data_IF_428440840235
#
_entry.id   IF_428440840235
#
_cell.length_a   1.000
_cell.length_b   1.000
_cell.length_c   1.000
_cell.angle_alpha   90.00
_cell.angle_beta   90.00
_cell.angle_gamma   90.00
#
_symmetry.space_group_name_H-M   'P 1'
#
loop_
_entity.id
_entity.type
_entity.pdbx_description
1 polymer ?
#
# COMPACT_ATOMS: atom_id res chain seq x y z
N UNK A 1 7.71 57.59 -69.98
CA UNK A 1 8.35 55.80 -70.07
C UNK A 1 8.95 56.12 -68.63
N UNK A 2 7.55 55.21 -68.41
CA UNK A 2 8.22 54.30 -66.77
C UNK A 2 8.24 53.08 -67.36
N UNK A 3 8.92 52.37 -66.96
CA UNK A 3 9.43 51.18 -66.46
C UNK A 3 8.64 50.66 -65.39
N UNK A 4 7.43 49.97 -65.06
CA UNK A 4 6.66 49.22 -64.15
C UNK A 4 8.23 47.96 -63.49
N UNK A 5 8.29 47.70 -62.73
CA UNK A 5 9.09 46.18 -62.44
C UNK A 5 8.02 45.50 -61.48
N UNK A 6 7.95 44.46 -61.87
CA UNK A 6 7.51 43.37 -61.41
C UNK A 6 7.69 42.24 -60.20
N UNK A 7 7.96 42.40 -59.38
CA UNK A 7 8.09 41.78 -57.95
C UNK A 7 7.65 40.36 -57.45
N UNK A 8 7.96 39.66 -57.98
CA UNK A 8 7.54 38.33 -57.97
C UNK A 8 8.04 37.60 -56.51
N UNK A 9 6.96 37.97 -55.51
CA UNK A 9 7.37 37.30 -54.39
C UNK A 9 6.79 35.71 -54.17
N UNK A 10 8.26 35.15 -54.20
CA UNK A 10 8.25 33.74 -53.82
C UNK A 10 7.39 32.84 -52.66
N UNK A 11 6.49 32.54 -52.24
CA UNK A 11 5.92 31.79 -50.91
C UNK A 11 6.22 30.36 -51.21
N UNK A 12 7.43 30.32 -49.93
CA UNK A 12 7.74 28.69 -49.73
C UNK A 12 7.03 28.47 -48.85
N UNK A 13 5.75 27.56 -49.16
CA UNK A 13 4.85 26.74 -48.73
C UNK A 13 6.03 25.98 -47.90
N UNK A 14 6.26 25.67 -46.53
CA UNK A 14 6.79 25.07 -45.10
C UNK A 14 5.58 23.50 -45.07
N UNK A 15 5.80 22.75 -45.69
CA UNK A 15 5.10 21.95 -45.11
C UNK A 15 5.56 21.16 -43.63
N UNK A 16 5.03 21.01 -42.58
CA UNK A 16 5.50 20.82 -41.44
C UNK A 16 4.93 19.38 -41.69
N UNK A 17 5.76 18.70 -42.18
CA UNK A 17 5.01 17.34 -41.44
C UNK A 17 5.07 16.65 -40.18
N UNK A 18 4.14 17.32 -39.39
CA UNK A 18 3.92 16.45 -38.27
C UNK A 18 3.66 15.13 -38.35
N UNK A 19 5.26 14.31 -37.61
CA UNK A 19 4.96 12.75 -36.91
C UNK A 19 3.77 12.77 -36.41
N UNK A 20 3.00 12.33 -36.46
CA UNK A 20 1.94 11.69 -35.59
C UNK A 20 2.22 10.15 -35.36
N UNK A 21 2.93 9.99 -34.17
CA UNK A 21 3.08 8.73 -33.66
C UNK A 21 1.44 8.07 -33.87
N UNK A 22 1.87 6.89 -34.69
CA UNK A 22 0.53 6.04 -34.88
C UNK A 22 -0.02 5.33 -33.16
N UNK A 23 -1.05 5.53 -32.88
CA UNK A 23 -1.65 4.79 -31.67
C UNK A 23 -1.72 3.67 -31.94
N UNK A 24 -0.86 2.64 -30.98
CA UNK A 24 -0.67 1.59 -31.13
C UNK A 24 -1.84 0.57 -31.26
N UNK A 25 -1.38 -0.53 -32.98
CA UNK A 25 -2.47 -1.41 -33.30
C UNK A 25 -3.40 -2.38 -32.18
N UNK A 26 -4.50 -2.76 -32.44
CA UNK A 26 -5.13 -3.21 -31.55
C UNK A 26 -4.37 -4.94 -31.05
N UNK A 27 -3.82 -5.36 -31.97
CA UNK A 27 -2.94 -6.52 -32.25
C UNK A 27 -1.76 -6.36 -30.97
N UNK A 28 -1.22 -5.26 -30.67
CA UNK A 28 -0.04 -4.82 -29.99
C UNK A 28 -0.88 -4.73 -28.55
N UNK A 29 -1.90 -4.33 -29.00
CA UNK A 29 -2.95 -3.61 -27.20
C UNK A 29 -3.23 -5.02 -26.20
N UNK A 30 -3.55 -6.03 -26.84
CA UNK A 30 -4.16 -6.72 -27.24
C UNK A 30 -2.50 -8.24 -26.39
N UNK A 31 -1.86 -8.01 -27.04
CA UNK A 31 -0.18 -8.63 -26.52
C UNK A 31 0.46 -7.85 -25.07
N UNK A 32 -0.07 -6.80 -25.07
CA UNK A 32 0.10 -5.89 -23.34
C UNK A 32 -0.45 -6.29 -22.63
N UNK A 33 -1.89 -6.62 -22.30
CA UNK A 33 -3.26 -6.70 -21.83
C UNK A 33 -2.30 -8.54 -21.15
N UNK A 34 -2.07 -9.45 -22.25
CA UNK A 34 -1.48 -10.59 -22.02
C UNK A 34 -0.32 -10.53 -21.23
N UNK A 35 0.45 -9.58 -21.26
CA UNK A 35 2.32 -9.85 -20.43
C UNK A 35 1.69 -9.11 -19.50
N UNK A 36 0.64 -8.23 -19.15
CA UNK A 36 0.47 -7.59 -18.05
C UNK A 36 -0.51 -9.02 -16.41
N UNK A 37 -1.01 -9.45 -17.50
CA UNK A 37 -1.92 -10.58 -16.95
C UNK A 37 -1.31 -12.18 -16.52
N UNK A 38 -0.13 -12.29 -17.25
CA UNK A 38 1.00 -13.03 -16.92
C UNK A 38 2.17 -12.94 -15.93
N UNK A 39 2.06 -11.32 -15.93
CA UNK A 39 3.08 -10.92 -14.61
C UNK A 39 2.37 -11.01 -13.09
N UNK A 40 0.72 -10.54 -13.40
CA UNK A 40 -0.02 -10.33 -12.16
C UNK A 40 0.06 -11.67 -11.53
N UNK A 41 -0.02 -12.72 -12.80
CA UNK A 41 -0.55 -14.23 -11.86
C UNK A 41 1.02 -14.91 -11.83
N UNK A 42 2.27 -14.53 -11.93
CA UNK A 42 3.48 -14.66 -11.46
C UNK A 42 3.85 -14.02 -9.94
N UNK A 43 3.47 -12.77 -9.70
CA UNK A 43 3.26 -12.18 -8.70
C UNK A 43 2.13 -12.78 -7.24
N UNK A 44 1.00 -13.13 -7.77
CA UNK A 44 -0.05 -13.77 -6.98
C UNK A 44 0.51 -15.19 -6.55
N UNK A 45 1.29 -15.93 -7.38
CA UNK A 45 1.79 -17.36 -7.35
C UNK A 45 3.09 -16.80 -6.00
N UNK A 46 3.88 -15.84 -6.34
CA UNK A 46 4.59 -15.47 -5.22
C UNK A 46 3.95 -15.18 -3.99
N UNK A 47 3.37 -14.50 -3.79
CA UNK A 47 2.30 -14.14 -2.48
C UNK A 47 1.87 -15.29 -1.94
N UNK A 48 1.35 -15.88 -2.72
CA UNK A 48 0.96 -17.49 -1.99
C UNK A 48 1.72 -18.55 -1.73
N UNK A 49 2.84 -18.40 -2.04
CA UNK A 49 4.36 -18.71 -1.43
C UNK A 49 4.65 -18.21 -0.20
N UNK A 50 4.54 -17.21 -0.33
CA UNK A 50 5.45 -15.97 1.46
C UNK A 50 4.61 -16.80 2.34
N UNK A 51 5.56 -16.65 3.49
CA UNK A 51 5.26 -16.40 4.65
C UNK A 51 4.26 -15.56 4.96
N UNK A 52 3.35 -15.35 6.08
CA UNK A 52 2.74 -13.99 6.46
C UNK A 52 3.36 -13.55 7.41
N UNK A 53 3.36 -12.15 6.66
CA UNK A 53 4.50 -11.24 7.13
C UNK A 53 3.80 -9.78 6.86
N UNK A 54 5.03 -8.88 6.95
CA UNK A 54 4.62 -7.29 6.22
C UNK A 54 5.78 -6.75 5.37
N UNK A 55 5.59 -6.97 4.08
CA UNK A 55 6.06 -5.96 3.46
C UNK A 55 6.40 -4.73 3.72
N UNK A 56 5.57 -3.62 4.73
CA UNK A 56 5.66 -2.69 5.61
C UNK A 56 4.85 -2.44 6.10
N UNK A 57 5.45 -1.74 7.69
CA UNK A 57 4.84 -1.15 8.96
C UNK A 57 5.88 0.04 9.73
N UNK A 58 5.34 0.84 9.73
CA UNK A 58 5.31 1.87 10.58
C UNK A 58 4.70 3.14 10.84
N UNK A 59 4.81 3.78 12.09
CA UNK A 59 4.00 4.80 11.90
C UNK A 59 3.99 6.09 11.40
N UNK A 60 2.69 6.32 10.90
CA UNK A 60 2.34 7.87 10.35
C UNK A 60 1.58 8.54 11.45
N UNK A 61 1.45 9.85 10.00
CA UNK A 61 1.29 11.02 11.38
C UNK A 61 -0.67 11.33 11.44
N UNK A 62 -0.82 10.41 10.26
CA UNK A 62 -2.46 10.86 9.75
C UNK A 62 -2.92 9.10 8.69
N UNK A 63 -4.33 9.05 9.32
CA UNK A 63 -4.89 8.24 8.49
C UNK A 63 -4.31 8.08 7.36
N UNK A 64 -4.08 6.35 6.53
CA UNK A 64 -3.87 6.64 5.62
C UNK A 64 -5.13 6.55 4.22
N UNK A 65 -4.68 6.94 3.38
CA UNK A 65 -5.81 7.61 2.40
C UNK A 65 -5.80 5.88 0.97
N UNK A 66 -4.90 5.12 1.30
CA UNK A 66 -5.16 4.12 1.07
C UNK A 66 -3.80 3.15 0.56
N UNK A 67 -3.50 2.27 -0.20
CA UNK A 67 -2.50 1.57 -0.38
C UNK A 67 -1.18 2.83 -1.03
N UNK A 68 -0.03 2.65 -0.23
CA UNK A 68 0.82 3.31 -0.77
C UNK A 68 0.89 5.14 -0.21
N UNK A 69 -0.34 5.52 -0.21
CA UNK A 69 -0.67 6.73 0.17
C UNK A 69 -0.81 7.10 1.87
N UNK A 70 -0.10 7.30 2.26
CA UNK A 70 0.47 7.41 3.82
C UNK A 70 1.52 8.29 4.04
N UNK A 71 1.55 9.66 4.81
CA UNK A 71 2.46 10.29 5.58
C UNK A 71 3.27 9.43 6.46
N UNK A 72 4.65 9.15 6.31
CA UNK A 72 5.05 8.66 7.37
C UNK A 72 5.62 9.60 8.54
N UNK A 73 6.11 9.20 9.47
CA UNK A 73 6.55 10.53 10.48
C UNK A 73 7.99 10.14 10.69
N UNK A 74 8.35 11.26 11.48
CA UNK A 74 10.08 11.57 11.07
C UNK A 74 10.58 10.85 11.76
N UNK A 75 10.27 11.12 13.11
CA UNK A 75 10.68 9.63 14.64
C UNK A 75 9.15 9.19 15.20
N UNK A 76 9.41 8.26 16.26
CA UNK A 76 8.92 7.76 16.56
C UNK A 76 8.45 8.16 18.54
N UNK A 77 8.60 9.92 18.03
CA UNK A 77 8.18 10.56 19.42
C UNK A 77 6.93 10.79 19.69
N UNK A 78 6.01 10.64 20.59
CA UNK A 78 4.90 11.06 20.49
C UNK A 78 4.43 12.14 21.54
N UNK A 79 3.77 13.06 21.48
CA UNK A 79 3.39 13.73 22.50
C UNK A 79 2.56 12.87 23.29
N UNK A 80 2.30 13.33 24.51
CA UNK A 80 1.10 13.16 25.55
C UNK A 80 0.06 13.02 24.76
N UNK A 81 -1.13 12.20 25.53
CA UNK A 81 -2.32 11.71 24.23
C UNK A 81 -2.06 12.03 23.09
N UNK A 82 -1.02 12.04 22.44
CA UNK A 82 -0.89 11.84 20.48
C UNK A 82 -1.01 10.16 20.26
N UNK A 83 -2.40 10.12 19.61
CA UNK A 83 -2.26 8.69 19.12
C UNK A 83 -1.45 7.73 18.21
N UNK A 84 -1.37 6.45 18.84
CA UNK A 84 -0.70 6.15 17.62
C UNK A 84 -1.06 5.13 16.50
N UNK A 85 -0.90 6.21 15.35
CA UNK A 85 -1.44 5.26 13.89
C UNK A 85 -0.50 4.64 13.05
N UNK A 86 -0.80 2.75 13.02
CA UNK A 86 0.08 2.69 12.47
C UNK A 86 -0.43 2.08 10.97
N UNK A 87 0.52 2.24 9.99
CA UNK A 87 0.37 1.76 8.63
C UNK A 87 0.65 0.26 8.64
N UNK A 88 0.26 -0.97 7.55
CA UNK A 88 0.60 -2.05 7.24
C UNK A 88 0.54 -2.38 6.04
N UNK A 89 1.28 -3.40 5.59
CA UNK A 89 0.94 -3.88 4.49
C UNK A 89 1.21 -5.33 4.48
N UNK A 90 0.28 -6.33 4.67
CA UNK A 90 0.61 -7.66 5.12
C UNK A 90 0.38 -8.47 3.73
N UNK A 91 1.62 -9.36 3.59
CA UNK A 91 1.80 -10.26 2.47
C UNK A 91 1.69 -11.62 3.23
N UNK A 92 1.63 -12.34 2.11
CA UNK A 92 1.41 -14.06 2.90
C UNK A 92 -0.06 -14.36 3.01
N UNK A 93 -1.08 -13.44 2.86
CA UNK A 93 -2.24 -13.69 3.08
C UNK A 93 -2.60 -14.66 2.88
N UNK A 94 -3.33 -15.88 3.11
CA UNK A 94 -4.49 -16.36 2.20
C UNK A 94 -5.91 -16.19 1.81
N UNK A 95 -6.24 -16.48 0.11
CA UNK A 95 -7.38 -16.19 -0.21
C UNK A 95 -7.80 -17.49 -0.49
N UNK A 96 -9.26 -17.31 -0.02
CA UNK A 96 -10.40 -18.46 -0.34
C UNK A 96 -11.30 -18.41 -1.61
N UNK A 97 -11.58 -18.95 -2.60
CA UNK A 97 -12.05 -18.57 -3.62
C UNK A 97 -13.54 -19.30 -3.44
N UNK A 98 -14.90 -18.64 -3.57
CA UNK A 98 -16.14 -19.08 -3.73
C UNK A 98 -17.08 -18.83 -5.07
N UNK A 99 -17.36 -19.25 -5.92
CA UNK A 99 -17.57 -18.45 -7.18
C UNK A 99 -16.98 -17.65 -8.15
N UNK A 100 -16.95 -16.57 -7.82
CA UNK A 100 -16.44 -15.30 -8.49
C UNK A 100 -15.66 -14.51 -7.50
N UNK A 101 -15.65 -14.88 -6.29
CA UNK A 101 -15.02 -14.01 -5.22
C UNK A 101 -13.91 -14.39 -4.26
N UNK A 102 -12.92 -14.31 -4.02
CA UNK A 102 -12.15 -13.73 -3.41
C UNK A 102 -12.13 -13.66 -2.37
N UNK A 103 -12.19 -14.01 -1.06
CA UNK A 103 -12.26 -13.17 0.18
C UNK A 103 -11.04 -14.28 1.40
N UNK A 104 -10.84 -13.05 2.28
CA UNK A 104 -9.54 -13.11 3.31
C UNK A 104 -10.23 -12.18 4.18
N UNK A 105 -9.50 -12.81 6.04
CA UNK A 105 -10.10 -12.27 7.02
C UNK A 105 -8.72 -12.31 7.96
N UNK A 106 -8.47 -11.07 8.06
CA UNK A 106 -7.09 -10.88 9.15
C UNK A 106 -7.85 -10.30 10.81
N UNK A 107 -7.34 -10.76 11.54
CA UNK A 107 -7.12 -10.29 13.31
C UNK A 107 -6.54 -9.92 13.20
N UNK A 108 -6.08 -8.50 14.09
CA UNK A 108 -4.88 -8.13 14.81
C UNK A 108 -5.30 -7.88 16.10
N UNK A 109 -4.12 -8.66 17.10
CA UNK A 109 -4.14 -7.93 18.46
C UNK A 109 -2.86 -7.21 18.44
N UNK A 110 -2.94 -6.25 19.78
CA UNK A 110 -1.57 -5.21 20.24
C UNK A 110 -1.75 -5.78 21.60
N UNK A 111 -0.21 -5.55 21.88
CA UNK A 111 0.10 -4.92 23.66
C UNK A 111 1.26 -3.92 23.46
N UNK A 112 1.16 -3.42 24.59
CA UNK A 112 1.98 -2.17 24.55
C UNK A 112 3.27 -2.69 26.03
N UNK A 113 4.05 -2.72 25.75
CA UNK A 113 5.64 -2.78 26.29
C UNK A 113 6.23 -2.34 27.11
N UNK A 114 6.88 -2.10 28.31
CA UNK A 114 8.11 -1.49 28.95
C UNK A 114 9.53 -2.09 28.05
N UNK A 115 10.69 -1.47 28.18
CA UNK A 115 11.64 -1.56 27.27
C UNK A 115 12.50 -2.98 27.69
N UNK A 116 12.03 -3.51 29.21
CA UNK A 116 12.59 -4.61 29.73
C UNK A 116 11.19 -6.09 29.59
N UNK A 117 9.98 -5.73 28.68
CA UNK A 117 9.32 -6.98 28.03
C UNK A 117 7.81 -7.25 28.73
N UNK A 118 7.79 -5.94 30.02
CA UNK A 118 6.63 -6.05 31.12
C UNK A 118 5.39 -5.93 30.00
N UNK A 119 4.79 -6.67 29.76
CA UNK A 119 3.10 -6.41 29.38
C UNK A 119 2.34 -5.33 30.43
N UNK A 120 2.03 -3.70 29.32
CA UNK A 120 1.37 -2.73 30.84
C UNK A 120 0.22 -2.91 30.03
N UNK A 121 -0.27 -3.41 28.95
CA UNK A 121 -1.53 -2.94 28.09
C UNK A 121 -1.94 -3.89 27.40
N UNK A 122 -2.90 -4.19 26.58
CA UNK A 122 -2.95 -4.94 25.37
C UNK A 122 -4.16 -5.49 25.42
N UNK A 123 -4.76 -6.08 23.82
CA UNK A 123 -6.05 -6.40 23.31
C UNK A 123 -5.96 -7.65 22.27
N UNK A 124 -6.50 -8.72 23.06
CA UNK A 124 -7.04 -10.02 21.40
C UNK A 124 -7.92 -9.05 20.70
N UNK A 125 -7.98 -9.58 19.51
CA UNK A 125 -8.86 -9.60 18.88
C UNK A 125 -9.30 -7.61 18.44
N UNK A 126 -8.59 -7.05 19.07
CA UNK A 126 -9.00 -5.82 18.90
C UNK A 126 -8.93 -4.80 17.20
N UNK A 127 -9.39 -5.49 16.62
CA UNK A 127 -9.29 -5.41 15.09
C UNK A 127 -9.48 -6.63 14.37
N UNK A 128 -10.61 -5.97 13.36
CA UNK A 128 -10.57 -7.47 12.22
C UNK A 128 -10.86 -6.54 11.00
N UNK A 129 -10.71 -6.97 9.89
CA UNK A 129 -10.49 -6.92 8.48
C UNK A 129 -10.82 -7.82 7.37
N UNK A 130 -11.84 -8.20 7.02
CA UNK A 130 -12.22 -8.62 6.32
C UNK A 130 -12.41 -8.35 4.65
N UNK A 131 -11.97 -8.78 3.71
CA UNK A 131 -11.59 -8.42 2.60
C UNK A 131 -11.94 -9.48 1.40
N UNK A 132 -12.82 -8.67 0.28
CA UNK A 132 -13.39 -9.27 -0.48
C UNK A 132 -13.45 -8.73 -1.83
N UNK A 133 -12.70 -9.28 -3.12
CA UNK A 133 -12.35 -8.93 -4.79
C UNK A 133 -12.71 -9.96 -5.47
N UNK A 134 -13.03 -9.33 -6.63
CA UNK A 134 -13.08 -10.23 -8.06
C UNK A 134 -12.23 -11.22 -8.42
N UNK A 135 -10.93 -10.63 -8.27
CA UNK A 135 -9.25 -10.89 -8.25
C UNK A 135 -8.76 -10.76 -7.04
N UNK A 136 -7.70 -12.03 -7.10
CA UNK A 136 -6.93 -12.19 -5.96
C UNK A 136 -5.99 -10.95 -5.73
N UNK A 137 -5.60 -9.90 -4.71
CA UNK A 137 -5.70 -8.74 -4.78
C UNK A 137 -3.92 -9.18 -5.09
N UNK A 138 -3.00 -8.18 -5.42
CA UNK A 138 -1.57 -7.72 -5.14
C UNK A 138 -0.90 -7.12 -3.90
N UNK A 139 -1.83 -6.14 -3.89
CA UNK A 139 -1.68 -5.28 -2.89
C UNK A 139 -2.91 -4.84 -1.86
N UNK A 140 -2.85 -4.56 -0.81
CA UNK A 140 -3.81 -4.19 0.38
C UNK A 140 -2.98 -3.29 1.56
N UNK A 141 -4.13 -2.78 2.09
CA UNK A 141 -3.14 -2.32 3.41
C UNK A 141 -4.40 -2.18 4.60
N UNK A 142 -3.81 -2.42 5.80
CA UNK A 142 -4.68 -2.09 7.00
C UNK A 142 -3.98 -0.74 7.82
N UNK A 143 -4.76 -0.26 8.62
CA UNK A 143 -3.90 0.36 9.43
C UNK A 143 -5.27 0.39 10.64
N UNK A 144 -4.12 0.67 12.20
CA UNK A 144 -4.90 0.70 13.25
C UNK A 144 -4.57 2.35 13.98
N UNK A 145 -5.53 2.67 14.84
CA UNK A 145 -5.52 3.70 15.42
C UNK A 145 -5.71 3.32 16.96
N UNK A 146 -4.36 3.60 17.97
CA UNK A 146 -4.69 3.13 19.15
C UNK A 146 -4.48 4.84 20.41
N UNK A 147 -5.38 4.74 21.41
CA UNK A 147 -5.57 5.82 22.01
C UNK A 147 -4.50 5.24 23.42
N UNK A 148 -3.12 5.73 23.95
CA UNK A 148 -2.54 6.11 25.01
C UNK A 148 -2.97 6.77 25.64
N UNK A 149 -4.12 7.38 25.75
CA UNK A 149 -4.45 8.79 26.47
C UNK A 149 -4.13 8.62 27.66
N UNK A 150 -3.37 9.39 28.46
CA UNK A 150 -3.08 9.06 29.90
C UNK A 150 -1.51 8.17 30.43
N UNK A 151 -1.02 7.25 29.49
CA UNK A 151 0.32 6.65 29.21
C UNK A 151 1.40 7.94 29.79
N UNK A 152 2.49 7.31 30.48
CA UNK A 152 3.48 7.71 31.46
C UNK A 152 4.38 8.50 30.01
N UNK A 153 5.23 9.49 30.49
CA UNK A 153 6.33 9.96 29.88
C UNK A 153 7.74 8.63 29.76
N UNK A 154 7.56 7.85 28.67
CA UNK A 154 8.94 6.56 28.99
C UNK A 154 9.49 6.36 27.40
N UNK A 155 9.90 5.00 27.31
CA UNK A 155 9.95 4.37 26.65
C UNK A 155 9.24 2.71 26.48
N UNK A 156 8.46 2.75 25.20
CA UNK A 156 7.72 1.45 25.02
C UNK A 156 7.93 0.71 23.66
N UNK A 157 7.20 -0.71 24.11
CA UNK A 157 7.43 -1.01 22.96
C UNK A 157 5.67 -1.67 22.38
N UNK A 158 5.26 -1.00 21.01
CA UNK A 158 4.00 -1.88 20.23
C UNK A 158 4.31 -3.42 19.71
N UNK A 159 3.87 -4.55 20.23
CA UNK A 159 4.04 -5.62 20.00
C UNK A 159 2.63 -5.70 18.96
N UNK A 160 2.00 -5.56 17.71
CA UNK A 160 1.18 -5.91 16.76
C UNK A 160 1.21 -7.50 16.42
N UNK A 161 0.01 -8.59 16.09
CA UNK A 161 0.44 -9.62 15.81
C UNK A 161 -0.88 -9.81 15.01
N UNK A 162 -0.47 -10.32 13.37
CA UNK A 162 -1.81 -10.35 12.43
C UNK A 162 -2.31 -11.85 12.39
N UNK A 163 -3.42 -12.53 12.63
CA UNK A 163 -3.94 -13.76 12.57
C UNK A 163 -4.52 -13.95 11.16
N UNK A 164 -4.11 -14.56 10.56
CA UNK A 164 -4.72 -15.19 8.87
C UNK A 164 -5.70 -16.12 9.25
N UNK A 165 -7.37 -15.67 9.27
CA UNK A 165 -8.13 -16.80 10.10
C UNK A 165 -8.50 -17.81 8.90
N UNK A 166 -7.76 -17.61 7.50
CA UNK A 166 -7.81 -18.86 6.31
C UNK A 166 -7.13 -19.79 6.49
N UNK A 167 -5.37 -19.67 6.84
CA UNK A 167 -4.56 -20.27 6.70
C UNK A 167 -3.89 -20.40 8.43
N UNK A 168 -4.34 -20.19 9.29
CA UNK A 168 -4.43 -20.23 10.60
C UNK A 168 -2.67 -20.24 10.88
N UNK A 169 -2.11 -19.08 10.36
CA UNK A 169 -1.05 -18.48 10.75
C UNK A 169 -0.97 -17.15 11.23
N UNK A 170 0.24 -16.74 11.57
CA UNK A 170 0.14 -15.44 12.49
C UNK A 170 1.64 -15.26 12.28
N UNK A 171 1.91 -13.71 12.61
CA UNK A 171 3.03 -12.91 12.43
C UNK A 171 3.06 -12.04 13.49
N UNK A 172 3.70 -11.41 14.51
CA UNK A 172 4.55 -10.70 14.95
C UNK A 172 5.56 -9.70 14.82
N UNK A 173 5.31 -8.25 15.48
CA UNK A 173 5.80 -7.31 14.78
C UNK A 173 6.43 -6.30 15.97
N UNK A 174 7.17 -5.82 16.41
CA UNK A 174 7.75 -4.73 17.79
C UNK A 174 7.85 -3.28 16.84
N UNK A 175 7.23 -2.37 17.53
CA UNK A 175 7.56 -1.07 17.11
C UNK A 175 7.72 -0.53 18.28
N UNK A 176 9.21 0.13 18.09
CA UNK A 176 9.56 0.95 19.59
C UNK A 176 9.51 2.50 19.49
N UNK A 177 8.71 3.04 20.46
CA UNK A 177 8.12 4.24 20.54
C UNK A 177 8.56 4.81 21.65
N UNK A 178 8.50 6.54 22.17
CA UNK A 178 8.67 7.44 23.41
C UNK A 178 7.39 8.09 22.98
N UNK A 179 7.29 8.85 24.28
CA UNK A 179 6.05 9.84 25.17
C UNK A 179 7.07 11.01 25.67
N UNK A 180 6.90 11.84 25.21
CA UNK A 180 7.49 12.80 25.68
C UNK A 180 6.41 14.05 25.86
#
# INVERSE_FOLDING_TARGET
MVRLASCVLGFCLFTASALFAAAPDQTDKDKFIEAINTARAAVVEALNRAPLGFRRILFVSAIPEGFAAYQPRANNIFAPDEPLIVYTEPVGVAWTKDGDEFSSKLVIDFDIRSPDGKVLAGQKSFGEFALSAREEPLDFMTHIKLDVTGAPAGSYILGLTIHDTKSGKSTTTDLPFEIK
#
